data_IF_535058571645
#
_entry.id   IF_535058571645
#
_cell.length_a   1.000
_cell.length_b   1.000
_cell.length_c   1.000
_cell.angle_alpha   90.00
_cell.angle_beta   90.00
_cell.angle_gamma   90.00
#
_symmetry.space_group_name_H-M   'P 1'
#
loop_
_entity.id
_entity.type
_entity.pdbx_description
1 polymer ?
#
# COMPACT_ATOMS: atom_id res chain seq x y z
N UNK A 1 10.18 20.47 2.27
CA UNK A 1 10.98 20.44 3.27
C UNK A 1 11.41 18.85 3.27
N UNK A 2 12.32 18.93 4.04
CA UNK A 2 13.37 17.77 3.83
C UNK A 2 12.30 16.72 4.04
N UNK A 3 11.63 16.52 6.01
CA UNK A 3 11.24 15.55 5.94
C UNK A 3 9.83 14.88 5.19
N UNK A 4 8.98 16.39 4.51
CA UNK A 4 7.56 15.53 4.00
C UNK A 4 8.24 15.46 2.56
N UNK A 5 9.54 14.82 2.00
CA UNK A 5 9.97 14.81 1.01
C UNK A 5 10.22 13.24 0.94
N UNK A 6 10.53 12.89 2.33
CA UNK A 6 11.47 11.62 2.53
C UNK A 6 9.99 10.82 2.90
N UNK A 7 8.78 11.39 3.75
CA UNK A 7 7.75 11.01 3.77
C UNK A 7 7.07 10.57 2.36
N UNK A 8 6.62 10.99 1.44
CA UNK A 8 6.40 11.10 0.03
C UNK A 8 7.25 10.46 -0.45
N UNK A 9 8.50 10.11 -0.69
CA UNK A 9 9.25 9.09 -1.49
C UNK A 9 8.99 7.60 -0.19
N UNK A 10 8.36 7.71 0.92
CA UNK A 10 8.00 6.23 1.82
C UNK A 10 6.65 5.83 1.46
N UNK A 11 6.31 6.64 0.70
CA UNK A 11 4.76 6.70 0.30
C UNK A 11 4.32 6.04 -0.76
N UNK A 12 5.50 6.41 -1.44
CA UNK A 12 5.76 6.21 -3.06
C UNK A 12 6.20 4.38 -2.74
N UNK A 13 7.22 4.32 -1.87
CA UNK A 13 7.90 2.95 -2.06
C UNK A 13 6.66 2.14 -1.52
N UNK A 14 5.76 2.45 -0.01
CA UNK A 14 5.25 1.69 0.21
C UNK A 14 4.35 0.83 -1.17
N UNK A 15 3.84 1.62 -1.93
CA UNK A 15 2.83 1.88 -2.56
C UNK A 15 2.99 0.83 -4.05
N UNK A 16 5.06 0.76 -4.57
CA UNK A 16 5.37 -0.03 -5.28
C UNK A 16 5.51 -1.15 -4.71
N UNK A 17 5.75 -0.97 -3.46
CA UNK A 17 5.68 -2.65 -2.57
C UNK A 17 4.37 -3.75 -2.87
N UNK A 18 3.26 -2.76 -2.23
CA UNK A 18 1.85 -2.87 -2.58
C UNK A 18 1.33 -3.95 -4.17
N UNK A 19 2.01 -3.02 -5.31
CA UNK A 19 1.82 -2.98 -6.43
C UNK A 19 2.63 -4.53 -6.80
N UNK A 20 3.84 -4.50 -6.50
CA UNK A 20 4.50 -5.24 -6.96
C UNK A 20 3.70 -7.22 -6.38
N UNK A 21 3.46 -6.77 -4.85
CA UNK A 21 2.75 -8.03 -4.31
C UNK A 21 1.81 -8.74 -5.46
N UNK A 22 0.80 -7.56 -5.44
CA UNK A 22 -0.33 -7.42 -5.72
C UNK A 22 -0.44 -8.60 -7.46
N UNK A 23 0.69 -8.18 -7.88
CA UNK A 23 0.86 -8.25 -9.58
C UNK A 23 1.49 -9.58 -9.60
N UNK A 24 2.27 -10.09 -8.60
CA UNK A 24 2.74 -11.40 -7.83
C UNK A 24 1.91 -12.62 -8.07
N UNK A 25 0.87 -12.12 -7.21
CA UNK A 25 -0.65 -12.59 -7.07
C UNK A 25 -1.23 -13.15 -8.17
N UNK A 26 -0.98 -11.89 -9.41
CA UNK A 26 -1.87 -12.28 -10.88
C UNK A 26 -3.21 -11.66 -10.74
N UNK A 27 -3.37 -10.43 -9.71
CA UNK A 27 -4.21 -9.61 -9.70
C UNK A 27 -4.40 -8.17 -9.96
N UNK A 28 -5.56 -7.76 -10.66
CA UNK A 28 -6.21 -6.54 -11.30
C UNK A 28 -6.22 -5.71 -9.58
N UNK A 29 -6.17 -4.31 -9.71
CA UNK A 29 -6.21 -3.31 -8.53
C UNK A 29 -7.87 -3.73 -8.07
N UNK A 30 -8.83 -3.78 -8.69
CA UNK A 30 -9.57 -4.25 -8.43
C UNK A 30 -10.15 -5.61 -7.68
N UNK A 31 -9.49 -6.72 -7.93
CA UNK A 31 -9.46 -7.71 -7.36
C UNK A 31 -9.16 -7.76 -5.63
N UNK A 32 -7.52 -6.87 -5.64
CA UNK A 32 -7.15 -6.54 -4.25
C UNK A 32 -7.96 -5.64 -3.49
N UNK A 33 -8.47 -4.90 -4.00
CA UNK A 33 -10.05 -3.89 -3.53
C UNK A 33 -10.97 -4.57 -3.15
N UNK A 34 -11.59 -5.23 -3.63
CA UNK A 34 -12.87 -6.76 -3.28
C UNK A 34 -12.01 -7.21 -2.03
N UNK A 35 -11.21 -7.98 -2.36
CA UNK A 35 -10.30 -9.15 -1.23
C UNK A 35 -10.08 -7.97 -0.28
N UNK A 36 -9.59 -7.07 0.28
CA UNK A 36 -9.47 -5.89 1.07
C UNK A 36 -10.87 -5.22 1.70
N UNK A 37 -12.23 -5.22 0.88
CA UNK A 37 -12.90 -4.37 1.35
C UNK A 37 -12.52 -2.80 0.68
N UNK A 38 -12.00 -2.39 -0.25
CA UNK A 38 -12.04 -0.74 0.00
C UNK A 38 -12.01 -0.63 -1.78
N UNK A 39 -12.12 0.37 -2.05
CA UNK A 39 -12.22 0.91 -3.55
C UNK A 39 -10.90 0.56 -4.09
N UNK A 40 -10.94 0.31 -5.75
CA UNK A 40 -10.70 0.10 -6.23
C UNK A 40 -9.78 1.56 -7.01
N UNK A 41 -10.26 2.82 -6.47
CA UNK A 41 -10.30 4.02 -6.54
C UNK A 41 -8.89 4.28 -5.24
N UNK A 42 -9.00 3.77 -4.04
CA UNK A 42 -7.94 3.65 -3.17
C UNK A 42 -6.81 3.33 -3.33
N UNK A 43 -7.00 1.41 -3.81
CA UNK A 43 -6.07 1.03 -4.45
C UNK A 43 -4.70 1.85 -5.47
N UNK A 44 -5.32 2.06 -6.64
CA UNK A 44 -4.84 3.26 -7.28
C UNK A 44 -4.05 3.86 -6.67
N UNK A 45 -4.75 4.88 -6.14
CA UNK A 45 -4.18 5.98 -5.12
C UNK A 45 -2.89 5.45 -4.33
N UNK A 46 -3.15 4.60 -3.51
CA UNK A 46 -1.82 4.34 -2.77
C UNK A 46 -1.11 3.89 -3.55
N UNK A 47 -1.07 2.54 -4.81
CA UNK A 47 0.06 2.28 -5.01
C UNK A 47 0.64 3.75 -5.74
N UNK A 48 -0.15 4.48 -5.98
CA UNK A 48 0.83 5.97 -6.74
C UNK A 48 1.25 6.38 -5.85
N UNK A 49 0.93 6.08 -4.78
CA UNK A 49 1.88 6.91 -3.24
C UNK A 49 0.85 8.66 -3.36
N UNK A 50 0.04 8.68 -3.53
CA UNK A 50 -0.61 9.51 -3.81
C UNK A 50 -1.62 10.49 -2.85
N UNK A 51 -1.63 9.88 -2.01
CA UNK A 51 -2.37 10.14 -0.33
C UNK A 51 -1.40 9.44 0.75
N UNK A 52 -2.05 9.97 1.98
CA UNK A 52 -2.02 9.46 3.13
C UNK A 52 -3.14 8.65 3.48
N UNK A 53 -2.76 7.05 4.06
CA UNK A 53 -3.49 6.53 4.25
C UNK A 53 -3.86 5.85 5.46
N UNK A 54 -4.34 5.66 5.92
CA UNK A 54 -4.96 5.35 7.70
C UNK A 54 -4.10 3.61 7.50
N UNK A 55 -3.51 3.77 9.03
CA UNK A 55 -3.16 2.14 8.82
C UNK A 55 -4.07 1.33 9.03
N UNK A 56 -5.34 1.42 9.41
CA UNK A 56 -6.44 0.45 9.38
C UNK A 56 -6.48 -0.54 8.03
N UNK A 57 -6.27 0.80 6.80
CA UNK A 57 -6.54 0.39 5.65
C UNK A 57 -5.40 -0.21 4.71
N UNK A 58 -4.25 0.16 5.72
CA UNK A 58 -2.77 -0.46 4.80
C UNK A 58 -2.92 -2.10 5.59
N UNK A 59 -3.16 -2.10 7.04
CA UNK A 59 -3.50 -3.80 7.36
C UNK A 59 -4.49 -4.31 6.22
N UNK A 60 -6.07 -3.98 6.11
CA UNK A 60 -6.60 -4.46 5.00
C UNK A 60 -5.60 -4.80 3.70
N UNK A 61 -5.34 -4.08 3.04
CA UNK A 61 -4.39 -4.50 1.87
C UNK A 61 -3.24 -4.97 2.56
N UNK A 62 -2.55 -5.72 3.86
CA UNK A 62 -1.39 -6.83 4.00
C UNK A 62 -2.28 -7.99 4.03
N UNK A 63 -3.11 -7.37 4.72
CA UNK A 63 -4.25 -9.00 5.18
C UNK A 63 -4.23 -9.79 3.86
N UNK A 64 -5.11 -8.72 2.80
CA UNK A 64 -5.49 -9.89 1.79
C UNK A 64 -4.32 -9.82 0.67
N UNK A 65 -3.34 -9.21 1.13
CA UNK A 65 -2.41 -9.83 0.17
C UNK A 65 -1.15 -11.16 0.85
N UNK A 66 -1.98 -11.50 2.38
CA UNK A 66 -1.14 -12.62 2.92
C UNK A 66 0.47 -11.81 3.42
N UNK A 67 0.01 -10.95 3.31
CA UNK A 67 1.60 -9.66 4.30
C UNK A 67 1.32 -9.00 5.53
N UNK A 68 2.00 -8.91 6.04
CA UNK A 68 2.35 -8.15 7.62
C UNK A 68 2.62 -6.66 7.60
N UNK A 69 1.67 -5.93 8.24
CA UNK A 69 2.39 -4.39 8.32
C UNK A 69 3.50 -4.17 9.62
N UNK A 70 4.47 -3.94 9.72
CA UNK A 70 5.27 -4.09 11.22
C UNK A 70 5.98 -3.12 11.24
N UNK A 71 6.87 -2.46 12.08
CA UNK A 71 7.79 -1.60 12.11
C UNK A 71 9.44 -2.13 12.39
N UNK A 72 10.15 -2.02 11.40
CA UNK A 72 11.58 -2.58 11.68
C UNK A 72 12.38 -1.22 12.38
N UNK A 73 12.99 -1.83 13.50
CA UNK A 73 14.31 -1.16 13.63
C UNK A 73 15.22 -1.05 12.88
N UNK A 74 15.93 0.28 12.46
CA UNK A 74 17.08 0.69 11.60
C UNK A 74 18.13 1.27 12.30
N UNK A 75 19.08 -0.20 11.85
CA UNK A 75 20.19 -0.15 12.63
C UNK A 75 21.62 1.58 12.23
#
# INVERSE_FOLDING_TARGET
>A
MEKDKIIYDKRKAMGESIRAMRTAQGWEQEQLAKIAGITAANVRSIEAGKYAVNIDVLNKIAMALGAELRMIEKE
#
